data_IF_269645606996
#
_entry.id   IF_269645606996
#
_cell.length_a   1.000
_cell.length_b   1.000
_cell.length_c   1.000
_cell.angle_alpha   90.00
_cell.angle_beta   90.00
_cell.angle_gamma   90.00
#
_symmetry.space_group_name_H-M   'P 1'
#
loop_
_entity.id
_entity.type
_entity.pdbx_description
1 polymer ?
#
# COMPACT_ATOMS: atom_id res chain seq x y z
N UNK A 1 15.35 -7.79 39.84
CA UNK A 1 14.74 -6.27 39.41
C UNK A 1 15.61 -6.32 38.37
N UNK A 2 16.73 -6.38 37.19
CA UNK A 2 17.10 -6.02 36.35
C UNK A 2 16.84 -6.45 35.14
N UNK A 3 15.95 -7.66 35.22
CA UNK A 3 15.60 -7.92 33.55
C UNK A 3 14.46 -7.01 32.76
N UNK A 4 13.34 -6.55 33.51
CA UNK A 4 12.46 -5.43 33.16
C UNK A 4 13.29 -4.02 32.24
N UNK A 5 14.28 -3.85 32.67
CA UNK A 5 14.93 -2.42 32.07
C UNK A 5 15.75 -2.48 30.61
N UNK A 6 15.84 -3.73 30.40
CA UNK A 6 16.31 -3.82 28.71
C UNK A 6 15.15 -3.32 27.71
N UNK A 7 13.74 -4.29 27.85
CA UNK A 7 12.75 -4.03 27.30
C UNK A 7 11.76 -2.77 27.02
N UNK A 8 12.06 -1.98 28.32
CA UNK A 8 11.51 -0.78 28.44
C UNK A 8 12.27 0.09 27.97
N UNK A 9 14.01 0.16 28.23
CA UNK A 9 14.67 1.37 27.28
C UNK A 9 14.54 1.44 26.21
N UNK A 10 14.18 0.21 25.36
CA UNK A 10 14.02 -0.28 23.53
C UNK A 10 12.85 0.33 23.53
N UNK A 11 11.89 0.51 24.34
CA UNK A 11 10.64 1.17 23.85
C UNK A 11 10.49 2.64 24.15
N UNK A 12 11.14 3.10 25.08
CA UNK A 12 11.24 4.86 25.44
C UNK A 12 12.45 4.93 24.52
N UNK A 13 12.93 4.43 24.10
CA UNK A 13 14.11 5.12 22.88
C UNK A 13 13.75 5.13 21.75
N UNK A 14 12.66 3.83 21.34
CA UNK A 14 11.83 3.94 20.01
C UNK A 14 11.08 5.23 19.95
N UNK A 15 10.10 5.49 21.17
CA UNK A 15 9.67 6.70 21.11
C UNK A 15 9.72 7.84 21.14
N UNK A 16 11.22 8.10 21.73
CA UNK A 16 11.98 9.22 21.42
C UNK A 16 12.54 9.84 20.41
N UNK A 17 13.13 8.58 19.80
CA UNK A 17 13.33 8.78 18.23
C UNK A 17 12.54 9.08 17.37
N UNK A 18 11.04 9.01 17.29
CA UNK A 18 10.21 9.43 16.66
C UNK A 18 9.88 10.90 16.86
N UNK A 19 10.34 11.71 18.19
CA UNK A 19 9.27 13.06 18.17
C UNK A 19 11.10 14.56 18.36
N UNK A 20 12.16 13.54 18.57
CA UNK A 20 13.50 14.36 18.51
C UNK A 20 14.41 14.00 17.97
N UNK A 21 14.31 12.97 16.56
CA UNK A 21 15.49 12.35 16.15
C UNK A 21 15.60 13.97 14.90
N UNK A 22 16.19 13.96 14.65
CA UNK A 22 16.59 14.60 12.86
C UNK A 22 15.91 13.60 11.83
N UNK A 23 14.77 14.25 11.18
CA UNK A 23 13.91 13.73 10.45
C UNK A 23 14.40 13.57 9.02
N UNK A 24 15.43 12.80 8.95
CA UNK A 24 15.63 12.22 6.99
C UNK A 24 14.67 12.56 6.33
N UNK A 25 14.75 12.74 5.25
CA UNK A 25 13.49 12.84 3.93
C UNK A 25 12.74 11.70 3.86
N UNK A 26 13.64 10.22 4.47
CA UNK A 26 12.90 9.14 4.00
C UNK A 26 12.08 8.80 5.11
N UNK A 27 12.29 9.23 6.33
CA UNK A 27 11.23 9.19 7.53
C UNK A 27 9.87 9.84 7.66
N UNK A 28 9.96 11.54 6.75
CA UNK A 28 9.00 12.00 6.39
C UNK A 28 7.78 11.60 5.18
N UNK A 29 8.73 10.88 4.10
CA UNK A 29 8.17 10.41 3.11
C UNK A 29 7.23 9.01 3.85
N UNK A 30 8.21 7.99 4.62
CA UNK A 30 7.36 7.37 5.48
C UNK A 30 5.81 7.21 6.66
N UNK A 31 6.47 8.25 6.97
CA UNK A 31 5.03 9.01 8.05
C UNK A 31 4.18 9.65 7.44
N UNK A 32 4.32 10.02 5.98
CA UNK A 32 2.82 10.56 5.42
C UNK A 32 2.13 9.64 4.58
N UNK A 33 3.51 8.96 4.27
CA UNK A 33 2.11 7.56 3.84
C UNK A 33 1.95 6.79 4.41
N UNK A 34 2.06 6.56 5.77
CA UNK A 34 1.27 5.88 6.85
C UNK A 34 -0.02 6.36 7.19
N UNK A 35 -0.51 8.10 7.30
CA UNK A 35 -0.91 8.66 7.83
C UNK A 35 -1.84 9.10 6.26
N UNK A 36 -1.30 8.55 5.31
CA UNK A 36 -2.55 8.64 3.71
C UNK A 36 -3.07 7.54 4.26
N UNK A 37 -2.64 6.45 4.29
CA UNK A 37 -3.32 5.19 4.65
C UNK A 37 -4.45 5.15 5.59
N UNK A 38 -4.02 5.84 6.90
CA UNK A 38 -4.89 5.45 8.02
C UNK A 38 -5.92 6.23 7.64
N UNK A 39 -5.79 7.65 7.10
CA UNK A 39 -6.71 8.33 6.65
C UNK A 39 -7.75 7.55 5.51
N UNK A 40 -7.32 7.14 4.42
CA UNK A 40 -7.99 6.56 3.47
C UNK A 40 -8.60 5.08 4.50
N UNK A 41 -8.16 5.16 5.56
CA UNK A 41 -8.85 3.50 5.75
C UNK A 41 -10.05 4.35 6.86
N UNK A 42 -9.59 5.11 7.73
CA UNK A 42 -11.24 5.85 8.49
C UNK A 42 -12.33 6.10 7.69
N UNK A 43 -12.15 6.96 6.53
CA UNK A 43 -12.91 7.39 5.95
C UNK A 43 -13.56 6.52 4.88
N UNK A 44 -13.00 5.10 4.32
CA UNK A 44 -13.50 3.92 3.91
C UNK A 44 -14.40 3.14 5.25
N UNK A 45 -13.67 3.33 6.19
CA UNK A 45 -14.78 2.78 7.50
C UNK A 45 -16.04 3.59 7.64
N UNK A 46 -16.18 4.51 8.05
CA UNK A 46 -16.74 5.53 8.42
C UNK A 46 -17.95 5.50 7.10
N UNK A 47 -17.73 5.77 6.13
CA UNK A 47 -18.26 5.69 4.81
C UNK A 47 -19.10 4.35 4.51
N UNK A 48 -18.16 3.33 4.42
CA UNK A 48 -18.89 2.01 4.29
C UNK A 48 -19.93 1.64 5.33
N UNK A 49 -20.33 2.35 6.81
CA UNK A 49 -20.94 2.58 7.57
C UNK A 49 -22.52 3.14 6.72
N UNK A 50 -22.20 4.29 6.51
CA UNK A 50 -23.54 5.04 6.21
C UNK A 50 -24.03 4.35 4.70
N UNK A 51 -23.12 3.80 4.28
CA UNK A 51 -23.27 2.73 2.53
C UNK A 51 -24.07 1.45 3.17
N UNK A 52 -23.93 0.53 4.14
CA UNK A 52 -24.51 -0.13 4.46
C UNK A 52 -25.78 -0.31 5.02
N UNK A 53 -26.80 -0.74 4.17
CA UNK A 53 -28.42 -0.43 4.63
C UNK A 53 -28.76 -1.78 5.63
N UNK A 54 -27.58 -2.58 5.90
CA UNK A 54 -28.17 -3.64 6.93
C UNK A 54 -27.81 -4.00 8.67
N UNK A 55 -26.68 -2.74 8.32
CA UNK A 55 -25.83 -3.41 9.82
C UNK A 55 -26.63 -2.04 10.68
N UNK A 56 -27.05 -1.06 10.40
CA UNK A 56 -27.46 0.23 11.26
C UNK A 56 -28.56 0.80 10.93
N UNK A 57 -29.62 -0.50 10.35
CA UNK A 57 -31.48 0.04 10.27
C UNK A 57 -31.56 0.91 11.54
N UNK A 58 -31.11 0.50 12.95
CA UNK A 58 -31.77 1.16 14.32
C UNK A 58 -31.45 2.70 13.85
N UNK A 59 -30.66 3.15 13.05
CA UNK A 59 -29.26 4.56 12.99
C UNK A 59 -30.82 5.76 12.32
N UNK A 60 -31.38 4.74 11.22
CA UNK A 60 -32.07 5.81 10.17
C UNK A 60 -31.33 6.61 9.03
N UNK A 61 -30.57 6.23 8.90
CA UNK A 61 -29.49 7.08 8.11
C UNK A 61 -29.52 6.69 6.61
N UNK A 62 -30.39 6.96 5.99
CA UNK A 62 -29.98 6.94 4.19
C UNK A 62 -28.83 7.48 4.09
N UNK A 63 -28.60 6.03 3.28
CA UNK A 63 -27.40 5.64 2.03
C UNK A 63 -27.67 6.91 1.06
N UNK A 64 -26.39 7.99 1.50
CA UNK A 64 -26.24 8.97 0.67
C UNK A 64 -25.38 9.09 -0.66
N UNK A 65 -25.44 9.37 -1.91
CA UNK A 65 -25.06 9.63 -2.78
C UNK A 65 -23.36 9.97 -2.46
N UNK A 66 -23.16 11.02 -1.59
CA UNK A 66 -21.87 10.98 -1.16
C UNK A 66 -21.16 10.13 -0.66
N UNK A 67 -21.96 9.45 0.44
CA UNK A 67 -21.47 8.31 1.14
C UNK A 67 -20.66 7.53 -0.10
N UNK A 68 -21.16 7.18 -0.83
CA UNK A 68 -20.55 5.69 -1.69
C UNK A 68 -19.40 6.58 -2.65
N UNK A 69 -19.32 7.87 -2.58
CA UNK A 69 -18.60 8.50 -3.61
C UNK A 69 -16.88 8.35 -2.81
N UNK A 70 -17.73 8.37 -1.13
CA UNK A 70 -16.49 9.12 -0.35
C UNK A 70 -16.09 7.29 -0.28
N UNK A 71 -16.85 6.24 -0.16
CA UNK A 71 -16.31 4.73 0.04
C UNK A 71 -15.37 4.35 -1.15
N UNK A 72 -15.82 4.69 -2.18
CA UNK A 72 -14.81 4.35 -3.40
C UNK A 72 -13.66 5.33 -3.85
N UNK A 73 -13.41 6.83 -2.91
CA UNK A 73 -12.71 7.41 -3.29
C UNK A 73 -11.65 6.57 -2.17
N UNK A 74 -11.95 6.81 -0.63
CA UNK A 74 -11.41 6.19 0.02
C UNK A 74 -11.14 4.76 0.10
N UNK A 75 -11.74 3.77 -0.89
CA UNK A 75 -10.86 2.67 -0.95
C UNK A 75 -10.09 2.50 -2.60
N UNK A 76 -10.00 2.76 -3.49
CA UNK A 76 -9.15 3.49 -4.36
C UNK A 76 -7.97 3.95 -3.88
N UNK A 77 -7.68 5.16 -3.33
CA UNK A 77 -6.77 5.70 -2.81
C UNK A 77 -5.98 5.06 -1.41
N UNK A 78 -6.97 4.36 -0.71
CA UNK A 78 -6.39 3.65 0.45
C UNK A 78 -5.38 2.66 -0.58
N UNK A 79 -6.31 1.72 -1.19
CA UNK A 79 -5.68 1.00 -2.21
C UNK A 79 -3.52 0.89 -3.12
N UNK A 80 -3.90 1.99 -3.35
CA UNK A 80 -2.52 2.91 -3.94
C UNK A 80 -1.61 2.89 -2.62
N UNK A 81 -1.91 3.68 -1.66
CA UNK A 81 -0.99 4.28 -0.99
C UNK A 81 -0.77 2.76 0.07
N UNK A 82 -1.35 1.75 0.50
CA UNK A 82 -0.85 0.33 0.83
C UNK A 82 -0.15 -0.20 -0.12
N UNK A 83 -0.47 -0.36 -1.33
CA UNK A 83 0.94 -0.57 -2.60
C UNK A 83 1.90 0.27 -2.17
N UNK A 84 1.97 1.49 -2.16
CA UNK A 84 3.08 2.07 -2.05
C UNK A 84 3.81 2.00 -0.47
N UNK A 85 2.98 1.62 0.37
CA UNK A 85 3.67 1.78 1.61
C UNK A 85 4.08 -0.34 1.66
N UNK A 86 3.49 -0.86 0.80
CA UNK A 86 4.60 -2.26 1.28
C UNK A 86 5.26 -2.30 0.65
N UNK A 87 5.73 -1.33 -0.72
CA UNK A 87 6.92 -1.23 -1.61
C UNK A 87 8.49 -0.96 -0.22
N UNK A 88 8.06 0.23 0.26
CA UNK A 88 8.92 0.47 0.83
C UNK A 88 9.62 -0.66 2.13
N UNK A 89 8.69 -1.43 2.29
CA UNK A 89 8.94 -2.72 3.21
C UNK A 89 9.54 -4.15 2.25
N UNK A 90 9.74 -3.99 0.89
CA UNK A 90 10.39 -5.02 -0.07
C UNK A 90 11.69 -5.74 0.68
N UNK A 91 12.74 -4.24 0.88
CA UNK A 91 14.13 -4.65 1.46
C UNK A 91 14.05 -5.50 2.23
N UNK A 92 13.22 -5.46 3.42
CA UNK A 92 13.39 -6.22 4.51
C UNK A 92 12.88 -7.60 3.96
N UNK A 93 12.09 -7.78 3.29
CA UNK A 93 11.34 -8.92 2.79
C UNK A 93 12.02 -9.74 1.89
N UNK A 94 12.94 -8.92 1.12
CA UNK A 94 14.27 -9.73 0.32
C UNK A 94 15.27 -9.89 0.92
N UNK A 95 15.49 -9.29 1.92
CA UNK A 95 17.01 -9.87 3.09
C UNK A 95 16.58 -11.01 3.97
N UNK A 96 15.54 -11.33 4.06
CA UNK A 96 14.77 -11.96 4.64
C UNK A 96 14.47 -13.87 3.96
N UNK A 97 14.11 -13.08 2.59
CA UNK A 97 14.21 -14.07 1.66
C UNK A 97 16.30 -15.15 0.97
N UNK A 98 16.74 -13.77 0.82
CA UNK A 98 18.16 -13.91 0.41
C UNK A 98 19.11 -14.37 2.37
N UNK A 99 18.49 -14.54 3.59
CA UNK A 99 19.13 -15.03 4.25
C UNK A 99 18.92 -16.47 4.36
N UNK A 100 17.97 -17.01 3.86
CA UNK A 100 17.35 -18.17 3.94
C UNK A 100 17.89 -19.47 2.74
N UNK A 101 18.78 -19.03 1.91
CA UNK A 101 18.88 -19.76 0.71
C UNK A 101 19.86 -18.52 -0.08
N UNK A 102 20.79 -19.89 -0.69
CA UNK A 102 21.76 -19.43 -1.84
C UNK A 102 21.59 -19.94 -3.12
N UNK A 103 20.68 -18.66 -3.47
CA UNK A 103 19.72 -19.24 -4.74
C UNK A 103 20.82 -18.96 -5.99
N UNK A 104 20.66 -20.48 -7.01
CA UNK A 104 22.01 -20.50 -7.91
C UNK A 104 21.59 -19.30 -9.36
N UNK A 105 22.53 -18.64 -9.83
CA UNK A 105 22.79 -17.58 -10.77
C UNK A 105 21.38 -17.92 -11.93
N UNK A 106 20.87 -18.74 -12.84
CA UNK A 106 20.06 -19.10 -13.04
C UNK A 106 18.57 -18.83 -12.77
N UNK A 107 18.46 -18.92 -11.17
CA UNK A 107 17.26 -18.68 -10.72
C UNK A 107 17.03 -17.56 -10.35
N UNK A 108 17.78 -16.58 -10.21
CA UNK A 108 18.32 -15.13 -9.75
C UNK A 108 17.17 -14.89 -11.02
N UNK A 109 17.87 -14.98 -12.17
CA UNK A 109 17.82 -14.40 -13.45
C UNK A 109 16.04 -14.68 -13.91
N UNK A 110 15.57 -15.87 -13.79
CA UNK A 110 14.32 -16.03 -13.85
C UNK A 110 13.46 -15.32 -13.11
N UNK A 111 13.77 -15.20 -11.74
CA UNK A 111 12.89 -14.53 -10.66
C UNK A 111 13.02 -12.77 -11.18
N UNK A 112 14.20 -12.09 -11.56
CA UNK A 112 14.02 -11.32 -12.09
C UNK A 112 13.44 -10.75 -13.35
N UNK A 113 13.40 -12.20 -14.33
CA UNK A 113 12.40 -11.68 -15.31
C UNK A 113 11.31 -12.15 -15.19
N UNK A 114 10.62 -13.23 -14.47
CA UNK A 114 9.00 -13.32 -14.34
C UNK A 114 8.55 -11.71 -13.12
N UNK A 115 9.96 -10.84 -12.69
CA UNK A 115 8.96 -9.74 -11.43
C UNK A 115 9.17 -8.01 -12.72
N UNK A 116 10.20 -8.43 -13.62
CA UNK A 116 9.58 -7.57 -14.94
C UNK A 116 8.43 -7.99 -15.13
N UNK A 117 7.40 -8.95 -15.77
CA UNK A 117 6.73 -9.17 -16.62
C UNK A 117 6.04 -9.14 -15.66
N UNK A 118 5.44 -8.85 -14.36
CA UNK A 118 4.21 -8.91 -13.45
C UNK A 118 4.17 -7.56 -13.08
N UNK A 119 5.46 -6.98 -13.13
CA UNK A 119 5.17 -4.97 -13.40
C UNK A 119 4.84 -4.45 -14.55
N UNK A 120 5.53 -5.12 -15.94
CA UNK A 120 4.51 -4.74 -16.74
C UNK A 120 3.35 -5.07 -17.06
N UNK A 121 2.68 -6.09 -16.87
CA UNK A 121 1.36 -6.61 -16.26
C UNK A 121 0.55 -5.78 -15.77
N UNK A 122 1.08 -5.21 -14.54
CA UNK A 122 0.40 -4.45 -13.48
C UNK A 122 0.23 -2.88 -14.34
N UNK A 123 1.19 -2.53 -14.60
CA UNK A 123 0.90 -1.03 -15.42
C UNK A 123 -0.45 -1.29 -16.11
N UNK A 124 -0.14 -2.28 -17.44
CA UNK A 124 -1.44 -2.66 -18.43
C UNK A 124 -2.15 -3.20 -17.66
N UNK A 125 -2.68 -3.75 -16.49
CA UNK A 125 -4.06 -4.25 -15.86
C UNK A 125 -4.26 -2.73 -15.53
N UNK A 126 -3.56 -1.96 -14.84
CA UNK A 126 -4.02 -0.28 -14.16
C UNK A 126 -4.80 0.50 -15.29
N UNK A 127 -4.58 0.24 -16.66
CA UNK A 127 -5.12 1.03 -17.43
C UNK A 127 -6.17 0.32 -18.44
N UNK A 128 -6.32 -0.98 -18.29
CA UNK A 128 -7.46 -2.18 -18.42
C UNK A 128 -8.39 -2.04 -18.01
N UNK A 129 -8.56 -1.84 -16.21
CA UNK A 129 -9.59 -1.64 -14.75
C UNK A 129 -9.67 -0.17 -14.91
N UNK A 130 -9.48 0.60 -15.61
CA UNK A 130 -9.65 2.18 -15.50
C UNK A 130 -9.62 2.44 -14.29
N UNK A 131 -8.73 2.24 -13.65
CA UNK A 131 -8.70 2.60 -12.59
C UNK A 131 -8.35 3.97 -12.32
N UNK A 132 -7.56 4.73 -12.82
CA UNK A 132 -7.94 6.43 -13.04
C UNK A 132 -8.73 6.58 -12.98
N UNK A 133 -10.13 6.10 -13.65
CA UNK A 133 -11.26 6.75 -13.75
C UNK A 133 -12.44 6.81 -12.46
N UNK A 134 -11.79 5.42 -11.52
CA UNK A 134 -12.16 5.67 -9.89
C UNK A 134 -11.29 6.45 -9.08
N UNK A 135 -10.31 6.84 -9.09
CA UNK A 135 -9.63 7.16 -8.39
C UNK A 135 -9.56 8.89 -8.60
N UNK A 136 -10.29 9.67 -9.79
CA UNK A 136 -10.94 10.95 -10.12
C UNK A 136 -12.19 10.69 -9.92
N UNK A 137 -12.88 9.93 -9.25
CA UNK A 137 -14.86 9.76 -9.62
C UNK A 137 -15.42 10.18 -10.38
N UNK A 138 -14.55 9.72 -12.03
CA UNK A 138 -15.32 9.89 -13.17
C UNK A 138 -16.37 8.66 -13.26
N UNK A 139 -15.83 7.43 -12.53
CA UNK A 139 -17.01 6.49 -12.89
C UNK A 139 -17.69 6.16 -11.04
N UNK A 140 -19.20 5.85 -11.22
CA UNK A 140 -19.88 6.37 -10.12
C UNK A 140 -20.10 4.52 -8.99
N UNK A 141 -20.07 3.46 -10.32
CA UNK A 141 -20.46 2.18 -10.07
C UNK A 141 -19.79 1.58 -10.17
N UNK A 142 -19.24 0.44 -9.32
CA UNK A 142 -18.11 -1.00 -9.84
C UNK A 142 -19.52 -1.66 -10.58
N UNK A 143 -18.79 -1.81 -11.93
CA UNK A 143 -18.95 -2.51 -12.98
C UNK A 143 -18.81 -3.82 -12.76
N UNK A 144 -19.09 -5.55 -12.21
CA UNK A 144 -18.02 -6.43 -12.33
C UNK A 144 -18.72 -6.88 -14.07
N UNK A 145 -18.09 -7.58 -14.82
CA UNK A 145 -18.99 -7.86 -16.03
C UNK A 145 -19.02 -9.62 -15.82
N UNK A 146 -20.28 -9.40 -16.53
CA UNK A 146 -21.21 -10.39 -16.39
C UNK A 146 -20.57 -12.06 -16.40
N UNK A 147 -19.11 -11.77 -16.97
CA UNK A 147 -19.03 -12.80 -17.38
C UNK A 147 -16.98 -13.01 -17.37
N UNK A 148 -16.93 -12.09 -16.48
CA UNK A 148 -15.19 -12.33 -15.98
C UNK A 148 -14.85 -13.27 -14.89
N UNK A 149 -14.14 -14.09 -14.60
CA UNK A 149 -13.36 -14.70 -13.65
C UNK A 149 -13.18 -13.90 -12.58
N UNK A 150 -13.72 -14.18 -11.63
CA UNK A 150 -13.20 -13.52 -10.21
C UNK A 150 -11.57 -14.01 -9.98
N UNK A 151 -10.93 -14.89 -10.39
CA UNK A 151 -9.14 -15.14 -10.02
C UNK A 151 -8.40 -14.62 -11.17
N UNK A 152 -9.42 -14.19 -12.50
CA UNK A 152 -8.55 -13.11 -13.52
C UNK A 152 -8.26 -11.46 -12.77
N UNK A 153 -9.76 -11.04 -12.28
CA UNK A 153 -10.00 -10.01 -11.80
C UNK A 153 -9.17 -9.71 -10.21
N UNK A 154 -8.90 -10.62 -9.23
CA UNK A 154 -7.75 -10.60 -8.65
C UNK A 154 -6.48 -10.64 -8.95
N UNK A 155 -6.22 -11.57 -9.87
CA UNK A 155 -4.84 -11.63 -10.34
C UNK A 155 -4.13 -9.84 -11.29
N UNK A 156 -5.25 -9.22 -11.99
CA UNK A 156 -5.19 -7.97 -12.43
C UNK A 156 -4.94 -6.84 -10.75
N UNK A 157 -5.57 -7.51 -9.82
CA UNK A 157 -5.45 -6.24 -8.63
C UNK A 157 -4.15 -6.34 -7.87
N UNK A 158 -3.67 -7.71 -8.04
CA UNK A 158 -2.47 -8.08 -6.98
C UNK A 158 -0.92 -7.46 -8.03
N UNK A 159 -1.29 -7.91 -9.29
CA UNK A 159 -0.09 -7.06 -10.22
C UNK A 159 -0.30 -6.03 -10.48
N UNK A 160 -1.03 -4.77 -9.87
CA UNK A 160 -1.13 -3.87 -10.02
C UNK A 160 -0.58 -3.17 -8.65
N UNK A 161 -0.85 -3.97 -7.11
CA UNK A 161 -0.36 -3.46 -6.25
C UNK A 161 0.88 -3.32 -5.93
N UNK A 162 1.29 -4.86 -6.55
CA UNK A 162 2.93 -5.32 -6.92
C UNK A 162 3.48 -3.71 -7.56
N UNK A 163 3.47 -3.61 -8.95
CA UNK A 163 3.62 -2.65 -9.49
C UNK A 163 4.00 -0.99 -8.81
N UNK A 164 3.16 -0.52 -8.36
CA UNK A 164 2.96 0.45 -7.45
C UNK A 164 4.18 0.23 -6.09
N UNK A 165 4.28 -0.49 -5.69
CA UNK A 165 5.09 -1.65 -4.63
C UNK A 165 6.59 -1.18 -5.30
N UNK A 166 6.29 -2.28 -6.37
CA UNK A 166 7.88 -1.92 -7.18
C UNK A 166 8.40 -0.32 -7.36
N UNK A 167 7.19 0.45 -7.68
CA UNK A 167 7.46 1.76 -7.86
C UNK A 167 8.13 2.59 -6.85
N UNK A 168 7.29 2.19 -5.78
CA UNK A 168 7.81 2.55 -4.55
C UNK A 168 9.21 2.75 -3.92
N UNK A 169 9.48 0.97 -3.81
CA UNK A 169 10.93 0.86 -3.82
C UNK A 169 12.52 1.67 -4.41
N UNK A 170 11.69 1.76 -5.75
CA UNK A 170 12.54 2.16 -6.69
C UNK A 170 12.99 3.47 -6.20
N UNK A 171 11.86 4.48 -5.91
CA UNK A 171 11.47 5.51 -5.35
C UNK A 171 12.71 6.10 -3.98
N UNK A 172 12.28 5.07 -3.24
CA UNK A 172 12.88 4.80 -1.74
C UNK A 172 14.55 4.65 -2.12
N UNK A 173 14.90 4.03 -3.25
CA UNK A 173 16.07 3.33 -3.02
C UNK A 173 17.29 5.00 -3.89
N UNK A 174 16.46 5.33 -4.64
CA UNK A 174 17.40 6.58 -5.37
C UNK A 174 17.24 7.51 -3.80
N UNK A 175 16.12 7.79 -3.67
CA UNK A 175 16.23 9.04 -2.11
C UNK A 175 17.02 8.32 -0.96
N UNK A 176 17.40 7.05 -0.91
CA UNK A 176 18.62 6.82 0.24
C UNK A 176 19.88 6.90 -0.15
N UNK A 177 20.00 6.61 -1.68
CA UNK A 177 21.39 7.11 -2.13
C UNK A 177 21.90 8.78 -2.57
N UNK A 178 21.01 9.46 -2.46
CA UNK A 178 21.18 11.02 -2.27
C UNK A 178 21.92 11.23 -1.06
N UNK A 179 21.12 10.49 -0.26
CA UNK A 179 21.43 11.00 1.42
C UNK A 179 22.81 10.53 1.67
N UNK A 180 23.17 9.60 1.28
CA UNK A 180 24.41 9.19 1.69
C UNK A 180 25.74 10.07 0.98
N UNK A 181 25.27 10.46 -0.39
CA UNK A 181 25.92 11.63 -1.12
C UNK A 181 26.82 12.73 -0.74
N UNK A 182 25.46 13.28 0.07
CA UNK A 182 25.51 14.50 1.10
C UNK A 182 26.00 14.95 2.29
N UNK A 183 26.70 13.56 2.93
CA UNK A 183 26.85 13.46 4.36
C UNK A 183 28.75 13.12 3.88
#
# INVERSE_FOLDING_TARGET
>A
LHLCDRRQRQMCIRDRHLTKGRQTPIRIFQNILVLLVLVSFIGSIVSGVVVSRHLFTFLNIKSTYMANRIHMLSAYWGFIFMSLHLGLHFNMIFLMIKKKKQLSPKVKTAFKIIFILIFAYGIYAFFKRDIASYLFLKNQFFLLGDNEHLLLYLFDYMSIMFSFATLSHFVFSILKSNTKSGS
#
